data_IF_645773391317
#
_entry.id   IF_645773391317
#
_cell.length_a   1.000
_cell.length_b   1.000
_cell.length_c   1.000
_cell.angle_alpha   90.00
_cell.angle_beta   90.00
_cell.angle_gamma   90.00
#
_symmetry.space_group_name_H-M   'P 1'
#
loop_
_entity.id
_entity.type
_entity.pdbx_description
1 polymer ?
#
# COMPACT_ATOMS: atom_id res chain seq x y z
N UNK A 1 -9.97 36.38 -62.19
CA UNK A 1 -9.93 36.37 -60.34
C UNK A 1 -9.95 34.96 -59.55
N UNK A 2 -10.08 33.68 -60.23
CA UNK A 2 -10.27 32.81 -59.35
C UNK A 2 -8.84 32.18 -58.89
N UNK A 3 -8.11 32.13 -60.43
CA UNK A 3 -6.44 31.73 -60.03
C UNK A 3 -5.85 32.32 -58.90
N UNK A 4 -5.91 33.66 -58.73
CA UNK A 4 -5.07 34.18 -57.29
C UNK A 4 -5.55 33.83 -56.22
N UNK A 5 -6.64 33.37 -56.00
CA UNK A 5 -7.47 33.42 -54.54
C UNK A 5 -6.71 31.73 -54.20
N UNK A 6 -6.29 31.22 -54.89
CA UNK A 6 -5.93 29.44 -54.69
C UNK A 6 -4.17 29.62 -54.30
N UNK A 7 -3.49 30.55 -54.85
CA UNK A 7 -2.44 30.74 -54.39
C UNK A 7 -1.82 31.42 -53.06
N UNK A 8 -3.04 32.49 -52.37
CA UNK A 8 -3.01 32.77 -51.30
C UNK A 8 -3.28 31.68 -49.97
N UNK A 9 -4.28 30.68 -50.48
CA UNK A 9 -5.07 29.57 -49.38
C UNK A 9 -3.71 28.65 -49.19
N UNK A 10 -2.88 28.38 -50.45
CA UNK A 10 -1.87 26.94 -50.27
C UNK A 10 -0.20 27.98 -49.48
N UNK A 11 0.10 29.66 -49.54
CA UNK A 11 0.78 30.25 -48.80
C UNK A 11 0.73 30.10 -47.52
N UNK A 12 -0.73 29.88 -46.51
CA UNK A 12 -1.04 30.06 -45.53
C UNK A 12 -1.06 28.53 -44.55
N UNK A 13 -1.56 27.78 -45.22
CA UNK A 13 -1.30 26.21 -45.00
C UNK A 13 0.50 26.09 -44.67
N UNK A 14 1.26 26.71 -45.99
CA UNK A 14 2.58 26.11 -45.71
C UNK A 14 3.31 26.89 -44.33
N UNK A 15 2.70 28.36 -43.61
CA UNK A 15 3.24 28.70 -42.65
C UNK A 15 2.78 28.14 -41.45
N UNK A 16 1.14 27.95 -42.18
CA UNK A 16 0.88 26.73 -40.31
C UNK A 16 2.06 25.66 -40.03
N UNK A 17 2.65 24.76 -41.08
CA UNK A 17 3.71 23.69 -41.44
C UNK A 17 4.99 23.87 -40.44
N UNK A 18 4.86 25.34 -41.08
CA UNK A 18 6.52 25.95 -40.61
C UNK A 18 6.70 26.60 -39.08
N UNK A 19 5.50 26.46 -37.87
CA UNK A 19 5.42 26.82 -37.09
C UNK A 19 6.40 25.62 -35.89
N UNK A 20 7.63 25.99 -35.64
CA UNK A 20 8.44 25.19 -35.44
C UNK A 20 7.94 24.02 -34.26
N UNK A 21 7.52 22.92 -34.27
CA UNK A 21 7.33 21.95 -33.53
C UNK A 21 8.02 21.94 -32.38
N UNK A 22 8.93 22.80 -31.80
CA UNK A 22 10.02 22.74 -31.28
C UNK A 22 9.57 23.56 -30.01
N UNK A 23 9.08 24.02 -30.25
CA UNK A 23 8.38 25.09 -29.12
C UNK A 23 6.98 24.83 -28.40
N UNK A 24 6.80 22.96 -27.61
CA UNK A 24 6.31 23.07 -26.81
C UNK A 24 6.86 23.50 -25.51
N UNK A 25 6.22 24.50 -25.12
CA UNK A 25 6.84 25.28 -23.78
C UNK A 25 6.38 23.89 -22.96
N UNK A 26 7.17 22.74 -22.58
CA UNK A 26 7.46 22.09 -21.08
C UNK A 26 7.74 23.21 -20.33
N UNK A 27 6.30 24.18 -19.63
CA UNK A 27 5.99 24.34 -18.22
C UNK A 27 6.64 23.01 -17.19
N UNK A 28 7.32 23.04 -17.05
CA UNK A 28 8.32 22.79 -15.91
C UNK A 28 7.77 22.89 -14.86
N UNK A 29 6.78 22.22 -14.22
CA UNK A 29 6.19 22.79 -13.04
C UNK A 29 7.03 22.22 -11.70
N UNK A 30 7.65 23.51 -11.59
CA UNK A 30 8.47 23.37 -10.27
C UNK A 30 8.25 22.74 -9.05
N UNK A 31 8.63 21.57 -9.37
CA UNK A 31 8.15 20.61 -7.89
C UNK A 31 9.14 21.57 -7.00
N UNK A 32 8.11 21.19 -5.80
CA UNK A 32 8.80 22.10 -4.84
C UNK A 32 9.21 20.79 -4.11
N UNK A 33 10.85 20.49 -4.61
CA UNK A 33 11.33 19.23 -4.08
C UNK A 33 11.98 19.78 -2.37
N UNK A 34 11.64 18.97 -1.53
CA UNK A 34 11.50 19.01 -0.73
C UNK A 34 13.20 18.67 0.46
N UNK A 35 14.19 19.29 0.73
CA UNK A 35 15.49 18.45 1.75
C UNK A 35 15.28 17.63 1.91
N UNK A 36 15.92 16.51 1.37
CA UNK A 36 16.42 15.32 2.50
C UNK A 36 16.65 15.20 3.57
N UNK A 37 16.30 14.74 4.35
CA UNK A 37 17.02 14.25 5.75
C UNK A 37 17.30 12.42 6.23
N UNK A 38 18.55 12.18 5.86
CA UNK A 38 18.84 10.99 5.78
C UNK A 38 18.58 10.56 7.36
N UNK A 39 18.45 9.41 7.31
CA UNK A 39 18.19 8.23 9.16
C UNK A 39 18.55 7.26 8.73
N UNK A 40 19.74 7.16 9.40
CA UNK A 40 20.38 6.18 10.15
C UNK A 40 19.11 5.79 11.49
N UNK A 41 18.70 4.67 11.27
CA UNK A 41 17.92 3.46 12.50
C UNK A 41 18.57 3.09 13.52
N UNK A 42 20.16 3.13 13.66
CA UNK A 42 20.84 2.74 14.48
C UNK A 42 21.90 3.89 15.26
N UNK A 43 21.36 5.00 14.27
CA UNK A 43 22.57 6.25 14.65
C UNK A 43 21.44 7.14 15.55
N UNK A 44 22.54 8.59 15.97
CA UNK A 44 21.41 9.50 16.84
C UNK A 44 20.51 10.37 15.74
N UNK A 45 19.11 10.20 16.37
CA UNK A 45 18.04 11.01 15.41
C UNK A 45 18.03 12.22 15.30
N UNK A 46 18.17 12.73 13.89
CA UNK A 46 17.70 14.00 13.28
C UNK A 46 17.47 14.86 13.89
N UNK A 47 17.45 15.97 14.10
CA UNK A 47 16.48 17.10 14.96
C UNK A 47 14.87 17.38 14.49
N UNK A 48 15.37 16.98 12.84
CA UNK A 48 13.94 17.56 12.06
C UNK A 48 13.17 16.23 12.18
N UNK A 49 13.54 14.88 12.99
CA UNK A 49 12.49 13.63 13.05
C UNK A 49 12.13 13.52 14.12
N UNK A 50 10.79 13.21 14.38
CA UNK A 50 10.42 12.55 15.85
C UNK A 50 10.02 11.36 15.55
N UNK A 51 10.40 10.47 16.55
CA UNK A 51 9.85 9.06 16.80
C UNK A 51 8.27 9.22 17.81
N UNK A 52 7.26 8.44 17.16
CA UNK A 52 5.87 8.02 17.95
C UNK A 52 5.77 6.36 18.20
N UNK A 53 5.24 5.93 19.01
CA UNK A 53 4.56 4.94 19.20
C UNK A 53 3.37 4.85 17.94
N UNK A 54 3.55 4.11 17.20
CA UNK A 54 2.13 3.55 16.73
C UNK A 54 0.90 3.55 16.92
N UNK A 55 -0.02 4.21 16.89
CA UNK A 55 -1.24 3.73 17.40
C UNK A 55 -2.47 2.44 16.63
N UNK A 56 -1.53 1.98 15.41
CA UNK A 56 -2.93 1.47 14.55
C UNK A 56 -1.53 -0.30 14.69
N UNK A 57 -0.89 -0.34 15.08
CA UNK A 57 0.48 -1.17 14.92
C UNK A 57 1.47 -1.34 15.82
N UNK A 58 2.07 -2.38 16.23
CA UNK A 58 2.86 -2.38 17.66
C UNK A 58 4.17 -2.31 16.89
N UNK A 59 4.99 -1.00 16.97
CA UNK A 59 5.94 -0.19 16.58
C UNK A 59 6.22 1.17 17.07
N UNK A 60 7.35 1.60 16.61
CA UNK A 60 8.01 2.64 16.00
C UNK A 60 8.16 3.52 14.93
N UNK A 61 7.65 4.78 14.91
CA UNK A 61 6.62 5.31 13.80
C UNK A 61 8.01 6.34 13.63
N UNK A 62 8.58 6.75 12.63
CA UNK A 62 9.77 7.78 12.21
C UNK A 62 8.95 8.78 11.01
N UNK A 63 9.05 10.04 11.70
CA UNK A 63 8.59 10.71 10.42
C UNK A 63 9.19 12.09 10.94
N UNK A 64 9.10 13.16 9.83
CA UNK A 64 9.46 14.78 9.85
C UNK A 64 8.35 15.43 11.00
N UNK A 65 8.86 15.89 11.55
CA UNK A 65 8.44 17.07 12.81
C UNK A 65 7.13 17.93 12.04
N UNK A 66 6.07 17.78 12.25
CA UNK A 66 4.91 18.59 11.66
C UNK A 66 5.31 20.17 11.68
N UNK A 67 5.96 20.60 12.23
CA UNK A 67 6.57 21.87 11.80
C UNK A 67 7.87 22.15 10.69
N UNK A 68 8.20 20.85 10.55
CA UNK A 68 9.41 20.69 9.12
C UNK A 68 8.93 20.06 7.94
N UNK A 69 7.21 19.42 7.90
CA UNK A 69 6.81 19.32 7.06
C UNK A 69 6.88 19.61 5.50
N UNK A 70 6.74 20.81 5.81
CA UNK A 70 6.67 21.89 4.27
C UNK A 70 8.18 21.70 3.51
N UNK A 71 9.05 21.59 4.55
CA UNK A 71 10.33 22.31 3.65
C UNK A 71 11.15 20.53 3.63
N UNK A 72 11.15 19.85 4.51
CA UNK A 72 11.86 18.65 4.60
C UNK A 72 11.24 17.59 4.35
N UNK A 73 11.70 16.39 4.05
CA UNK A 73 11.38 15.00 3.97
C UNK A 73 12.84 13.98 4.49
N UNK A 74 12.22 12.48 4.60
CA UNK A 74 12.59 11.69 5.05
C UNK A 74 13.73 10.94 3.77
N UNK A 75 15.14 11.48 3.24
CA UNK A 75 15.90 10.70 2.02
C UNK A 75 16.12 9.08 2.66
N UNK A 76 17.26 9.25 2.51
CA UNK A 76 18.01 7.67 2.41
C UNK A 76 17.71 7.45 3.57
N UNK A 77 17.47 5.99 4.06
CA UNK A 77 17.29 5.03 5.12
C UNK A 77 18.19 4.28 5.09
N UNK A 78 19.31 4.14 6.40
CA UNK A 78 20.55 3.33 6.42
C UNK A 78 19.87 2.59 8.00
N UNK A 79 20.74 1.40 8.19
CA UNK A 79 21.00 1.06 9.99
C UNK A 79 21.95 0.32 9.65
N UNK A 80 23.20 0.54 10.47
CA UNK A 80 24.62 0.58 10.85
C UNK A 80 25.40 0.39 9.37
N UNK A 81 25.04 1.95 8.23
CA UNK A 81 25.74 2.11 7.23
C UNK A 81 24.99 0.56 6.00
N UNK A 82 23.90 -0.03 6.66
CA UNK A 82 23.40 -1.16 5.44
C UNK A 82 22.20 -0.10 4.83
N UNK A 83 22.21 0.16 3.45
CA UNK A 83 21.17 0.84 2.65
C UNK A 83 19.77 -0.29 2.77
N UNK A 84 18.76 0.27 3.32
CA UNK A 84 17.39 0.03 3.07
C UNK A 84 16.85 0.22 2.17
N UNK A 85 16.93 2.08 2.06
CA UNK A 85 15.62 2.25 0.93
C UNK A 85 16.54 3.68 0.56
N UNK A 86 16.55 3.90 -0.80
CA UNK A 86 17.45 4.95 -0.87
C UNK A 86 16.93 5.75 -1.02
N UNK A 87 17.05 7.65 -1.32
CA UNK A 87 16.02 8.53 -2.10
C UNK A 87 16.04 8.80 -3.22
N UNK A 88 14.59 9.44 -3.34
CA UNK A 88 14.38 9.78 -4.68
C UNK A 88 13.53 10.77 -4.38
N UNK A 89 13.92 12.00 -5.55
CA UNK A 89 13.88 13.61 -6.03
C UNK A 89 12.17 13.53 -5.89
N UNK A 90 11.40 13.11 -6.17
CA UNK A 90 9.95 12.76 -6.47
C UNK A 90 8.80 12.58 -5.09
N UNK A 91 9.55 12.21 -4.07
CA UNK A 91 9.43 12.02 -2.95
C UNK A 91 8.91 13.20 -2.19
N UNK A 92 8.08 13.04 -1.92
CA UNK A 92 6.97 14.00 -1.20
C UNK A 92 6.84 13.86 0.40
N UNK A 93 6.76 12.73 0.81
CA UNK A 93 6.35 12.28 2.49
C UNK A 93 7.02 10.80 2.41
N UNK A 94 7.78 10.67 3.53
CA UNK A 94 8.11 9.63 4.00
C UNK A 94 8.03 9.05 5.07
N UNK A 95 7.13 7.90 5.77
CA UNK A 95 7.07 7.54 7.13
C UNK A 95 7.72 6.04 7.07
N UNK A 96 8.20 6.18 8.55
CA UNK A 96 9.10 4.35 8.60
C UNK A 96 8.51 3.95 9.43
N UNK A 97 7.76 2.96 9.63
CA UNK A 97 7.77 1.75 10.89
C UNK A 97 8.67 1.21 10.81
N UNK A 98 9.07 0.83 12.13
CA UNK A 98 9.88 -0.16 12.89
C UNK A 98 9.42 -1.34 13.80
N UNK A 99 9.45 -2.48 13.90
CA UNK A 99 8.85 -3.53 14.51
C UNK A 99 10.19 -4.46 15.44
N UNK A 100 10.07 -4.67 16.17
CA UNK A 100 10.78 -5.67 16.77
C UNK A 100 10.15 -7.04 17.39
N UNK A 101 10.20 -8.22 17.01
CA UNK A 101 8.99 -9.33 17.37
C UNK A 101 9.82 -10.00 18.43
N UNK A 102 9.46 -10.95 19.04
CA UNK A 102 9.98 -11.77 20.01
C UNK A 102 11.07 -12.41 19.72
N UNK A 103 11.10 -12.90 18.55
CA UNK A 103 12.13 -13.93 17.99
C UNK A 103 13.15 -13.10 17.37
N UNK A 104 13.09 -11.74 18.07
CA UNK A 104 14.39 -10.81 17.13
C UNK A 104 14.43 -10.28 15.95
N UNK A 105 13.46 -10.78 15.37
CA UNK A 105 13.46 -10.45 13.93
C UNK A 105 12.90 -8.78 14.22
N UNK A 106 13.84 -7.98 13.28
CA UNK A 106 13.25 -6.22 12.86
C UNK A 106 12.70 -6.49 11.72
N UNK A 107 11.46 -5.58 11.61
CA UNK A 107 10.83 -5.51 10.28
C UNK A 107 10.32 -3.84 9.86
N UNK A 108 10.75 -3.50 9.01
CA UNK A 108 10.64 -2.27 8.86
C UNK A 108 10.01 -2.26 7.69
N UNK A 109 9.15 -0.69 7.33
CA UNK A 109 7.91 -0.59 6.19
C UNK A 109 8.53 0.90 6.20
N UNK A 110 8.35 1.01 5.08
CA UNK A 110 8.65 2.14 4.20
C UNK A 110 7.75 3.04 3.69
N UNK A 111 6.81 3.84 3.60
CA UNK A 111 5.49 4.31 3.24
C UNK A 111 6.03 5.39 2.86
N UNK A 112 6.29 5.47 1.34
CA UNK A 112 6.54 6.48 0.46
C UNK A 112 5.30 7.73 -0.46
N UNK A 113 5.02 8.49 -0.44
CA UNK A 113 4.32 9.57 -1.23
C UNK A 113 4.79 10.09 -1.99
N UNK A 114 4.71 9.95 -3.31
CA UNK A 114 5.73 11.12 -4.36
C UNK A 114 4.59 11.43 -5.37
N UNK A 115 5.00 12.42 -5.85
CA UNK A 115 4.74 13.04 -6.86
C UNK A 115 4.86 12.46 -8.70
N UNK A 116 3.91 11.65 -9.33
CA UNK A 116 4.06 11.19 -10.72
C UNK A 116 4.54 12.84 -11.38
N UNK A 117 4.75 12.54 -12.88
CA UNK A 117 5.00 13.19 -13.57
C UNK A 117 3.71 14.13 -14.39
N UNK A 118 2.67 13.77 -13.51
CA UNK A 118 1.30 14.56 -13.97
C UNK A 118 1.15 15.89 -13.00
N UNK A 119 2.17 15.49 -11.67
CA UNK A 119 2.15 15.95 -10.74
C UNK A 119 0.85 15.68 -9.30
N UNK A 120 0.62 14.24 -9.72
CA UNK A 120 -0.88 13.86 -9.31
C UNK A 120 0.41 13.07 -7.93
N UNK A 121 -0.40 12.49 -6.94
CA UNK A 121 0.43 11.84 -5.68
C UNK A 121 0.17 10.31 -5.77
N UNK A 122 1.40 9.57 -5.86
CA UNK A 122 1.19 8.35 -6.05
C UNK A 122 1.69 7.82 -4.35
N UNK A 123 1.42 6.23 -4.08
CA UNK A 123 2.19 5.99 -3.16
C UNK A 123 2.10 4.82 -3.06
N UNK A 124 3.57 4.48 -2.46
CA UNK A 124 4.25 3.11 -2.88
C UNK A 124 4.58 2.54 -1.31
N UNK A 125 4.76 1.19 -1.09
CA UNK A 125 4.95 0.83 0.24
C UNK A 125 6.00 -0.23 -0.46
N UNK A 126 7.32 -0.49 0.59
CA UNK A 126 8.43 -1.19 0.79
C UNK A 126 8.32 -1.45 2.04
N UNK A 127 8.95 -2.75 1.94
CA UNK A 127 8.49 -3.73 3.03
C UNK A 127 10.31 -4.61 3.25
N UNK A 128 10.76 -4.52 4.53
CA UNK A 128 12.53 -5.08 5.18
C UNK A 128 12.05 -5.99 5.97
N UNK A 129 12.63 -6.89 5.74
CA UNK A 129 12.87 -7.79 7.65
C UNK A 129 14.59 -8.31 7.73
N UNK A 130 14.57 -8.44 8.27
CA UNK A 130 15.90 -9.02 9.14
C UNK A 130 15.95 -9.76 10.39
N UNK A 131 16.27 -10.97 10.18
CA UNK A 131 16.62 -11.75 11.35
C UNK A 131 17.77 -12.29 11.98
N UNK A 132 17.86 -13.39 12.87
CA UNK A 132 18.96 -13.39 13.83
C UNK A 132 19.77 -14.28 13.13
N UNK A 133 19.57 -15.03 12.14
CA UNK A 133 19.90 -15.92 11.06
C UNK A 133 20.62 -15.09 9.88
N UNK A 134 19.51 -14.17 9.32
CA UNK A 134 19.45 -12.99 8.32
C UNK A 134 20.44 -11.59 8.68
N UNK A 135 21.47 -11.52 8.45
CA UNK A 135 22.10 -10.27 8.99
C UNK A 135 21.55 -8.99 8.21
N UNK A 136 21.66 -9.47 7.20
CA UNK A 136 20.83 -8.62 5.91
C UNK A 136 19.83 -8.23 5.73
N UNK A 137 19.15 -7.15 5.71
CA UNK A 137 17.88 -7.04 5.19
C UNK A 137 17.23 -7.47 4.09
N UNK A 138 15.98 -8.19 3.77
CA UNK A 138 15.36 -8.49 2.91
C UNK A 138 14.11 -8.15 2.19
N UNK A 139 13.83 -8.27 1.42
CA UNK A 139 12.00 -7.71 0.77
C UNK A 139 11.70 -8.51 1.58
N UNK A 140 9.83 -8.26 2.36
CA UNK A 140 9.01 -9.23 2.53
C UNK A 140 8.38 -9.70 1.25
N UNK A 141 8.47 -11.03 1.49
CA UNK A 141 7.90 -11.89 0.43
C UNK A 141 6.62 -12.68 1.01
N UNK A 142 5.58 -12.36 1.29
CA UNK A 142 4.34 -13.42 2.06
C UNK A 142 4.01 -14.69 1.30
N UNK A 143 3.82 -15.55 2.12
CA UNK A 143 2.87 -16.65 1.87
C UNK A 143 2.14 -16.55 1.88
N UNK A 144 1.12 -16.89 0.64
CA UNK A 144 -0.44 -16.42 0.80
C UNK A 144 -0.85 -17.76 1.35
N UNK A 145 -1.79 -18.32 2.58
CA UNK A 145 -2.64 -19.54 2.80
C UNK A 145 -3.74 -19.33 2.70
N UNK A 146 -4.50 -20.27 3.32
CA UNK A 146 -5.84 -20.77 2.76
C UNK A 146 -6.64 -20.26 4.19
N UNK A 147 -7.76 -19.33 4.13
CA UNK A 147 -8.44 -19.09 5.36
C UNK A 147 -9.82 -19.86 5.11
N UNK A 148 -9.93 -20.77 6.07
CA UNK A 148 -11.43 -21.98 5.97
C UNK A 148 -12.63 -20.50 7.27
N UNK A 149 -13.27 -19.94 6.69
CA UNK A 149 -13.89 -19.46 7.31
C UNK A 149 -15.19 -19.97 8.32
N UNK A 150 -15.60 -21.41 8.53
CA UNK A 150 -16.19 -22.30 9.15
C UNK A 150 -15.15 -22.76 10.27
N UNK A 151 -13.65 -22.43 9.78
CA UNK A 151 -12.49 -22.85 11.20
C UNK A 151 -12.62 -22.37 12.69
N UNK A 152 -12.83 -22.85 13.73
CA UNK A 152 -13.34 -22.81 15.45
C UNK A 152 -11.89 -22.20 15.66
N UNK A 153 -11.83 -21.50 16.58
CA UNK A 153 -11.06 -20.40 16.76
C UNK A 153 -9.92 -20.08 16.24
N UNK A 154 -8.62 -19.38 17.16
CA UNK A 154 -7.43 -18.91 15.83
C UNK A 154 -6.27 -20.21 16.22
N UNK A 155 -5.74 -20.09 14.65
CA UNK A 155 -4.79 -20.89 14.44
C UNK A 155 -3.28 -19.86 14.64
N UNK A 156 -2.42 -21.16 14.66
CA UNK A 156 -0.84 -20.48 14.37
C UNK A 156 -0.64 -19.05 13.57
N UNK A 157 -1.32 -19.20 12.54
CA UNK A 157 -1.47 -17.85 11.61
C UNK A 157 -2.51 -17.03 11.89
N UNK A 158 -3.71 -17.37 12.06
CA UNK A 158 -4.77 -16.88 12.12
C UNK A 158 -5.74 -16.20 13.81
N UNK A 159 -5.62 -15.44 13.96
CA UNK A 159 -6.18 -14.88 15.03
C UNK A 159 -7.80 -14.45 14.60
N UNK A 160 -8.12 -15.16 15.41
CA UNK A 160 -9.79 -14.88 14.96
C UNK A 160 -9.95 -13.63 16.32
N UNK A 161 -10.93 -12.97 15.84
CA UNK A 161 -11.78 -12.12 17.03
C UNK A 161 -13.63 -11.90 16.66
N UNK A 162 -14.00 -12.46 17.85
CA UNK A 162 -15.02 -13.00 18.17
C UNK A 162 -15.80 -11.37 19.05
N UNK A 163 -17.22 -11.17 18.38
CA UNK A 163 -18.17 -10.27 18.75
C UNK A 163 -19.61 -10.83 19.04
N UNK A 164 -19.81 -11.49 20.32
CA UNK A 164 -20.71 -12.49 20.83
C UNK A 164 -22.53 -11.42 20.37
N UNK A 165 -21.88 -10.17 20.18
CA UNK A 165 -23.58 -9.73 20.71
C UNK A 165 -23.86 -8.83 19.44
N UNK A 166 -23.07 -9.16 18.16
CA UNK A 166 -23.39 -9.16 17.11
C UNK A 166 -23.20 -10.37 16.02
N UNK A 167 -22.92 -11.43 16.77
CA UNK A 167 -22.53 -12.74 16.32
C UNK A 167 -21.40 -12.61 14.91
N UNK A 168 -20.56 -11.68 15.19
CA UNK A 168 -19.58 -11.19 13.89
C UNK A 168 -18.56 -11.92 14.20
N UNK A 169 -17.23 -12.50 13.59
CA UNK A 169 -16.14 -12.79 13.61
C UNK A 169 -15.13 -12.53 12.50
N UNK A 170 -13.87 -11.71 13.09
CA UNK A 170 -13.05 -10.98 12.51
C UNK A 170 -11.84 -12.06 12.08
N UNK A 171 -11.34 -12.29 10.97
CA UNK A 171 -10.10 -13.03 10.88
C UNK A 171 -8.91 -12.19 9.92
N UNK A 172 -7.98 -12.44 11.34
CA UNK A 172 -6.89 -11.36 10.76
C UNK A 172 -5.33 -12.39 10.94
N UNK A 173 -4.39 -11.85 10.41
CA UNK A 173 -3.34 -12.73 10.85
C UNK A 173 -2.58 -11.95 11.80
N UNK A 174 -2.35 -13.30 12.53
CA UNK A 174 -1.31 -13.04 13.84
C UNK A 174 -0.46 -12.19 13.79
N UNK A 175 -0.25 -11.19 15.37
CA UNK A 175 0.57 -10.09 14.84
C UNK A 175 1.57 -10.34 14.96
N UNK A 176 2.24 -11.14 15.29
CA UNK A 176 3.36 -11.86 15.06
C UNK A 176 4.06 -12.42 14.03
N UNK A 177 3.00 -13.06 12.87
CA UNK A 177 3.33 -13.37 11.47
C UNK A 177 2.96 -12.55 10.58
N UNK A 178 2.31 -11.09 10.39
CA UNK A 178 2.05 -10.51 9.68
C UNK A 178 3.07 -9.72 8.62
N UNK A 179 4.70 -9.85 9.33
CA UNK A 179 5.50 -10.14 8.08
C UNK A 179 5.66 -10.88 7.08
N UNK A 180 5.24 -12.26 7.37
CA UNK A 180 5.33 -13.70 6.77
C UNK A 180 4.51 -14.11 5.75
N UNK A 181 3.48 -14.19 6.69
CA UNK A 181 2.31 -14.63 5.67
C UNK A 181 0.69 -13.37 5.32
N UNK A 182 -0.04 -13.97 4.33
CA UNK A 182 -1.15 -12.83 3.97
C UNK A 182 -2.11 -14.10 3.84
N UNK A 183 -3.62 -13.74 4.13
CA UNK A 183 -4.81 -14.47 4.01
C UNK A 183 -4.42 -14.28 2.38
N UNK A 184 -4.47 -15.12 1.42
CA UNK A 184 -4.49 -15.73 -0.22
C UNK A 184 -6.18 -16.04 -0.16
N UNK A 185 -6.43 -17.31 -0.08
CA UNK A 185 -7.62 -18.20 -0.87
C UNK A 185 -8.69 -18.20 0.57
N UNK A 186 -9.73 -17.59 0.62
CA UNK A 186 -10.98 -17.78 1.53
C UNK A 186 -11.71 -18.43 1.18
N UNK A 187 -11.89 -19.90 1.98
CA UNK A 187 -13.15 -20.54 1.75
C UNK A 187 -13.96 -20.07 2.51
N UNK A 188 -15.10 -21.29 2.72
CA UNK A 188 -16.38 -21.41 3.21
C UNK A 188 -16.39 -22.98 2.90
N UNK A 189 -16.11 -24.16 3.83
CA UNK A 189 -15.99 -25.43 3.54
C UNK A 189 -15.64 -25.66 2.13
N UNK A 190 -16.24 -26.52 0.72
CA UNK A 190 -15.76 -26.41 0.02
C UNK A 190 -15.66 -25.50 -1.27
N UNK A 191 -16.65 -24.18 -0.74
CA UNK A 191 -16.53 -23.13 -1.97
C UNK A 191 -15.20 -22.07 -1.56
N UNK A 192 -14.83 -21.79 -2.32
CA UNK A 192 -14.04 -20.33 -2.78
C UNK A 192 -14.79 -19.28 -2.87
N UNK A 193 -14.51 -18.48 -1.57
CA UNK A 193 -15.42 -16.96 -2.05
C UNK A 193 -14.99 -15.96 -2.41
N UNK A 194 -13.44 -16.09 -2.78
CA UNK A 194 -12.58 -14.62 -3.24
C UNK A 194 -10.96 -15.32 -2.70
N UNK A 195 -10.00 -15.19 -3.83
CA UNK A 195 -8.91 -15.83 -4.37
C UNK A 195 -7.18 -14.78 -4.70
N UNK A 196 -8.55 -13.49 -5.12
CA UNK A 196 -7.07 -12.53 -5.20
C UNK A 196 -6.13 -12.47 -4.42
N UNK A 197 -4.76 -12.78 -5.07
CA UNK A 197 -3.59 -12.53 -4.13
C UNK A 197 -2.74 -11.44 -4.98
N UNK A 198 -3.06 -11.10 -6.03
CA UNK A 198 -1.85 -9.97 -7.17
C UNK A 198 -2.11 -8.95 -6.13
N UNK A 199 -0.91 -8.35 -6.12
CA UNK A 199 -0.67 -6.77 -5.25
C UNK A 199 -1.23 -6.48 -4.01
N UNK A 200 -2.44 -7.68 -3.62
CA UNK A 200 -2.79 -7.38 -2.50
C UNK A 200 -1.76 -7.46 -1.10
N UNK A 201 -1.54 -7.06 -0.31
CA UNK A 201 -0.64 -6.35 0.63
C UNK A 201 -1.37 -7.18 2.04
N UNK A 202 -2.82 -6.79 2.13
CA UNK A 202 -2.97 -7.53 3.37
C UNK A 202 -4.65 -7.60 2.75
N UNK A 203 -5.05 -8.60 3.75
CA UNK A 203 -6.87 -8.92 3.83
C UNK A 203 -7.20 -9.41 5.18
N UNK A 204 -8.36 -8.41 5.42
CA UNK A 204 -9.39 -8.76 6.53
C UNK A 204 -10.35 -9.37 6.04
N UNK A 205 -10.72 -10.60 6.87
CA UNK A 205 -12.34 -11.24 6.72
C UNK A 205 -13.25 -10.93 7.78
N UNK A 206 -14.42 -10.34 7.20
CA UNK A 206 -15.27 -10.56 8.62
C UNK A 206 -16.23 -11.27 8.22
N UNK A 207 -17.03 -12.38 8.93
CA UNK A 207 -17.97 -13.14 9.22
C UNK A 207 -19.30 -12.84 10.22
N UNK A 208 -20.67 -12.08 9.36
CA UNK A 208 -21.71 -12.27 10.03
C UNK A 208 -22.48 -13.19 9.61
N UNK A 209 -23.40 -13.65 10.95
CA UNK A 209 -24.48 -15.09 10.31
C UNK A 209 -24.23 -16.13 11.08
N UNK A 210 -24.63 -16.98 10.39
CA UNK A 210 -24.77 -18.48 10.57
C UNK A 210 -24.33 -19.37 9.53
N UNK A 211 -24.01 -20.86 9.61
CA UNK A 211 -23.80 -21.47 8.39
C UNK A 211 -25.17 -21.32 7.28
N UNK A 212 -26.66 -21.26 7.61
CA UNK A 212 -27.42 -21.11 6.80
C UNK A 212 -27.95 -19.90 6.86
N UNK A 213 -27.28 -18.74 6.60
CA UNK A 213 -27.37 -17.60 6.18
C UNK A 213 -25.49 -17.06 6.32
N UNK A 214 -25.00 -17.00 5.69
CA UNK A 214 -23.62 -16.10 5.81
C UNK A 214 -23.53 -14.93 5.30
N UNK A 215 -22.94 -13.88 5.68
CA UNK A 215 -22.65 -12.47 5.18
C UNK A 215 -21.12 -12.25 5.18
N UNK A 216 -20.25 -12.65 4.06
CA UNK A 216 -18.82 -12.29 4.22
C UNK A 216 -18.62 -10.58 3.96
N UNK A 217 -17.27 -10.50 4.57
CA UNK A 217 -17.21 -9.00 4.01
C UNK A 217 -15.49 -9.88 3.52
N UNK A 218 -14.77 -9.09 2.68
CA UNK A 218 -13.46 -9.14 2.53
C UNK A 218 -13.14 -7.91 2.03
N UNK A 219 -12.15 -7.48 3.08
CA UNK A 219 -11.46 -6.18 3.10
C UNK A 219 -9.92 -6.45 2.28
N UNK A 220 -9.69 -6.00 1.05
CA UNK A 220 -8.17 -6.33 0.82
C UNK A 220 -7.44 -4.61 0.49
N UNK A 221 -6.27 -4.58 1.05
CA UNK A 221 -5.62 -3.52 1.06
C UNK A 221 -4.46 -3.92 -0.19
N UNK A 222 -4.24 -3.15 -1.09
CA UNK A 222 -2.99 -3.42 -1.91
C UNK A 222 -1.58 -2.06 -1.39
N UNK A 223 -0.59 -2.35 -2.62
CA UNK A 223 0.67 -1.61 -2.11
C UNK A 223 0.48 -0.81 -2.72
N UNK A 224 -0.21 -0.18 -3.57
CA UNK A 224 -0.51 1.23 -3.63
C UNK A 224 -1.66 1.98 -2.14
N UNK A 225 -1.91 1.56 -1.55
CA UNK A 225 -2.80 1.23 -0.54
C UNK A 225 -4.55 1.62 -0.64
N UNK A 226 -4.65 1.44 -2.17
CA UNK A 226 -6.20 1.43 -2.54
C UNK A 226 -6.89 -0.05 -1.57
N UNK A 227 -7.90 0.18 -0.62
CA UNK A 227 -8.15 -0.58 -0.08
C UNK A 227 -10.09 -0.88 -0.74
N UNK A 228 -10.16 -2.13 -0.89
CA UNK A 228 -11.38 -2.91 -1.39
C UNK A 228 -12.06 -3.46 -0.66
N UNK A 229 -13.28 -3.09 -0.02
CA UNK A 229 -14.27 -3.59 0.81
C UNK A 229 -15.27 -4.73 -0.13
N UNK A 230 -15.10 -5.83 -0.23
CA UNK A 230 -16.06 -6.83 -1.12
C UNK A 230 -17.24 -7.71 -0.29
N UNK A 231 -18.59 -7.40 -0.78
CA UNK A 231 -19.20 -8.03 0.06
C UNK A 231 -19.98 -9.65 -1.02
N UNK A 232 -20.34 -10.30 -0.05
CA UNK A 232 -20.39 -11.65 -0.74
C UNK A 232 -21.76 -12.17 -0.21
N UNK A 233 -22.41 -12.66 -0.76
CA UNK A 233 -23.95 -12.85 -0.52
C UNK A 233 -24.13 -14.44 -0.47
N UNK A 234 -24.89 -15.05 0.10
CA UNK A 234 -24.83 -16.63 -0.30
C UNK A 234 -26.32 -16.52 -0.92
N UNK A 235 -26.55 -17.31 -1.67
CA UNK A 235 -27.43 -17.73 -3.10
C UNK A 235 -28.04 -19.46 -3.11
N UNK A 236 -26.76 -20.46 -2.80
CA UNK A 236 -27.10 -21.70 -2.64
C UNK A 236 -26.75 -22.05 -4.15
N UNK A 237 -26.99 -23.29 -4.14
CA UNK A 237 -26.88 -24.19 -5.27
C UNK A 237 -25.49 -24.14 -5.43
N UNK A 238 -24.85 -24.86 -7.04
CA UNK A 238 -23.23 -25.38 -6.89
C UNK A 238 -22.56 -24.26 -6.71
N UNK A 239 -22.47 -22.86 -6.74
CA UNK A 239 -21.70 -22.00 -6.39
C UNK A 239 -22.40 -21.15 -5.49
N UNK A 240 -22.71 -21.47 -4.61
CA UNK A 240 -23.45 -20.34 -3.36
C UNK A 240 -23.16 -18.95 -3.08
N UNK A 241 -21.46 -18.68 -4.06
CA UNK A 241 -21.19 -17.02 -3.39
C UNK A 241 -21.18 -16.43 -4.28
N UNK A 242 -21.81 -15.52 -4.08
CA UNK A 242 -21.76 -14.47 -5.47
C UNK A 242 -21.30 -12.96 -4.43
N UNK A 243 -20.67 -12.34 -5.41
CA UNK A 243 -20.10 -10.98 -5.25
C UNK A 243 -21.42 -10.02 -5.32
N UNK A 244 -21.79 -9.14 -4.26
CA UNK A 244 -22.65 -8.61 -4.40
C UNK A 244 -22.54 -6.86 -5.01
N UNK A 245 -21.34 -7.11 -3.99
CA UNK A 245 -20.91 -5.26 -4.26
C UNK A 245 -19.09 -5.27 -3.78
N UNK A 246 -18.34 -4.24 -4.51
CA UNK A 246 -17.30 -3.63 -3.82
C UNK A 246 -16.99 -2.29 -3.64
N UNK A 247 -16.82 -2.07 -2.87
CA UNK A 247 -16.10 -0.31 -2.13
C UNK A 247 -15.11 -0.15 -2.39
N UNK A 248 -14.37 1.00 -3.19
CA UNK A 248 -13.13 1.05 -3.54
C UNK A 248 -12.91 2.62 -2.45
N UNK A 249 -11.80 2.55 -1.69
CA UNK A 249 -11.76 3.69 -0.62
C UNK A 249 -10.34 4.22 -1.07
N UNK A 250 -9.83 5.41 -1.21
CA UNK A 250 -8.57 5.91 -1.74
C UNK A 250 -7.83 6.09 -0.44
N UNK A 251 -7.97 6.38 0.39
CA UNK A 251 -7.26 7.61 1.64
C UNK A 251 -7.61 6.09 2.78
N UNK A 252 -6.66 5.57 3.46
CA UNK A 252 -6.82 4.51 4.90
C UNK A 252 -5.93 5.94 5.91
#
# INVERSE_FOLDING_TARGET
MKATFILVIRFVLVLLTAIPRHFVLTLVTKCNTKIPVDLDLSGPLPDKIIISPSKEFLGTLYQIKPEYRKEYRIGRITDNSELISDDHFRNSKRMILVRVYPDSTVYIEVNTAFRNSKGELGYEWDEFFRTSIHTRYHPVERTPIELEIMMEGSTSFIKVVENPSTNTRHYLIQDDKDYAVKIGVIKFGKYVIDDRVDEVFSKFVTFNGSADDPHVFVTSIFKDKSCIKSKYNFVGGPRPFVLEREFAFHDL
#
